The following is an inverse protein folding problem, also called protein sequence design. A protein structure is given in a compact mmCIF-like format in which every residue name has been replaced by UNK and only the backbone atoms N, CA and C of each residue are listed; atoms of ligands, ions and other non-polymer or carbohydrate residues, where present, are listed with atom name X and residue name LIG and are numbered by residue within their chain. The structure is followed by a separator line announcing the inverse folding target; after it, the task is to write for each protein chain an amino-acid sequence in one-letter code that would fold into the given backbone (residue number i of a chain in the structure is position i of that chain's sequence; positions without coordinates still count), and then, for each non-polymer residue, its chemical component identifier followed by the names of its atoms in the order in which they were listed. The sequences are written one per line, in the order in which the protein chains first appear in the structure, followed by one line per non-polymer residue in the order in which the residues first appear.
data_IF_406539782733
#
_entry.id   IF_406539782733
#
_cell.length_a   1.000
_cell.length_b   1.000
_cell.length_c   1.000
_cell.angle_alpha   90.00
_cell.angle_beta   90.00
_cell.angle_gamma   90.00
#
_symmetry.space_group_name_H-M   'P 1'
#
loop_
_entity.id
_entity.type
_entity.pdbx_description
1 polymer ?
#
# COMPACT_ATOMS: atom_id res chain seq x y z
N UNK A 1 -9.23 18.29 -5.64
CA UNK A 1 -9.17 19.71 -5.40
C UNK A 1 -8.46 20.14 -4.28
N UNK A 2 -8.74 21.37 -4.29
CA UNK A 2 -7.94 22.16 -3.02
C UNK A 2 -7.90 21.14 -1.46
N UNK A 3 -9.11 21.10 -1.38
CA UNK A 3 -9.56 20.28 0.35
C UNK A 3 -9.22 18.68 0.15
N UNK A 4 -9.14 18.18 -1.15
CA UNK A 4 -8.61 16.60 -0.87
C UNK A 4 -7.13 16.66 -0.50
N UNK A 5 -6.73 17.87 -1.77
CA UNK A 5 -5.11 17.47 -1.90
C UNK A 5 -4.05 18.30 0.00
N UNK A 6 -5.12 18.94 1.09
CA UNK A 6 -4.73 19.23 1.95
C UNK A 6 -5.06 17.90 3.12
N UNK A 7 -6.17 17.49 2.71
CA UNK A 7 -6.97 16.23 3.76
C UNK A 7 -5.55 15.44 3.10
N UNK A 8 -5.34 14.54 2.07
CA UNK A 8 -4.60 13.74 1.73
C UNK A 8 -2.39 14.22 2.48
N UNK A 9 -2.35 15.45 2.32
CA UNK A 9 -1.12 15.87 2.86
C UNK A 9 -1.05 15.57 4.55
N UNK A 10 -2.65 15.45 5.34
CA UNK A 10 -2.28 15.33 6.79
C UNK A 10 -2.34 13.53 6.84
N UNK A 11 -3.17 12.86 5.79
CA UNK A 11 -2.92 11.66 5.95
C UNK A 11 -1.63 10.99 5.52
N UNK A 12 -0.65 11.32 4.37
CA UNK A 12 0.97 11.56 4.55
C UNK A 12 1.25 11.66 5.52
N UNK A 13 1.53 12.79 6.67
CA UNK A 13 2.25 13.02 7.53
C UNK A 13 1.52 11.50 8.50
N UNK A 14 0.41 11.35 9.18
CA UNK A 14 -0.31 10.56 10.27
C UNK A 14 0.73 9.17 9.82
N UNK A 15 0.67 9.03 8.11
CA UNK A 15 1.32 7.34 7.27
C UNK A 15 3.06 7.80 8.37
N UNK A 16 3.61 8.56 7.95
CA UNK A 16 4.68 9.07 7.99
C UNK A 16 5.12 8.74 9.27
N UNK A 17 4.72 9.32 10.36
CA UNK A 17 4.99 9.07 11.98
C UNK A 17 4.36 7.68 12.61
N UNK A 18 3.49 6.97 11.92
CA UNK A 18 3.19 5.62 12.21
C UNK A 18 3.79 4.72 11.90
N UNK A 19 4.91 4.93 10.69
CA UNK A 19 5.57 3.76 9.92
C UNK A 19 6.99 3.73 9.55
N UNK A 20 7.86 3.15 10.61
CA UNK A 20 9.18 3.51 10.74
C UNK A 20 9.79 3.21 9.21
N UNK A 21 9.28 1.53 8.90
CA UNK A 21 10.40 0.77 7.95
C UNK A 21 9.53 0.74 6.59
N UNK A 22 8.79 1.89 6.01
CA UNK A 22 8.11 2.29 4.61
C UNK A 22 8.63 3.27 4.27
N UNK A 23 8.44 3.49 2.93
CA UNK A 23 8.45 5.07 2.12
C UNK A 23 7.27 5.33 2.02
N UNK A 24 6.79 6.62 2.64
CA UNK A 24 5.36 7.43 2.20
C UNK A 24 5.72 8.40 1.19
N UNK A 25 5.16 8.54 0.06
CA UNK A 25 5.05 9.28 -1.02
C UNK A 25 3.62 9.86 -1.32
N UNK A 26 3.33 11.15 -1.60
CA UNK A 26 2.42 11.51 -1.90
C UNK A 26 2.57 11.28 -3.74
N UNK A 27 1.21 11.02 -4.55
CA UNK A 27 1.32 10.56 -5.79
C UNK A 27 -0.24 11.11 -6.19
N UNK A 28 -0.48 10.77 -7.93
CA UNK A 28 -1.37 11.43 -8.01
C UNK A 28 -2.35 10.11 -8.87
N UNK A 29 -3.72 10.44 -8.51
CA UNK A 29 -4.84 8.71 -8.85
C UNK A 29 -5.49 9.32 -9.62
N UNK A 30 -6.16 7.82 -10.10
CA UNK A 30 -7.06 7.92 -11.60
C UNK A 30 -7.37 9.36 -11.98
N UNK A 31 -8.07 9.78 -11.00
CA UNK A 31 -8.55 10.99 -11.28
C UNK A 31 -8.26 12.49 -11.04
N UNK A 32 -6.80 12.64 -10.84
CA UNK A 32 -5.75 13.56 -11.26
C UNK A 32 -5.83 14.82 -9.78
N UNK A 33 -6.22 13.57 -8.51
CA UNK A 33 -6.15 14.02 -6.77
C UNK A 33 -5.13 13.53 -6.40
N UNK A 34 -4.73 14.29 -5.44
CA UNK A 34 -3.38 13.75 -4.52
C UNK A 34 -4.21 12.21 -3.94
N UNK A 35 -3.17 11.30 -3.67
CA UNK A 35 -2.97 10.10 -3.24
C UNK A 35 -1.95 9.65 -2.18
N UNK A 36 -2.11 8.93 -1.62
CA UNK A 36 -0.85 8.71 -0.62
C UNK A 36 -0.27 6.95 -1.18
N UNK A 37 1.22 7.11 -1.29
CA UNK A 37 1.68 5.76 -1.46
C UNK A 37 2.31 5.39 -0.50
N UNK A 38 2.18 4.17 0.10
CA UNK A 38 3.18 3.78 1.44
C UNK A 38 3.65 2.36 0.79
N UNK A 39 4.75 2.00 0.43
CA UNK A 39 5.99 1.05 0.16
C UNK A 39 6.73 0.35 1.18
N UNK A 40 5.97 -0.77 1.29
CA UNK A 40 7.17 -2.24 2.40
C UNK A 40 8.17 -2.58 1.48
N UNK A 41 9.32 -2.82 1.39
CA UNK A 41 9.89 -3.87 1.61
C UNK A 41 9.80 -5.60 1.78
N UNK A 42 9.52 -6.21 0.74
CA UNK A 42 9.18 -7.94 0.70
C UNK A 42 10.13 -8.30 1.97
N UNK A 43 10.91 -7.96 1.45
CA UNK A 43 12.37 -8.61 2.48
C UNK A 43 12.09 -8.56 4.03
N UNK A 44 11.45 -7.33 4.61
CA UNK A 44 11.23 -7.05 5.57
C UNK A 44 9.93 -7.86 6.37
N UNK A 45 8.79 -8.06 5.46
CA UNK A 45 7.60 -8.19 5.51
C UNK A 45 7.58 -9.76 5.56
N UNK A 46 8.47 -10.21 4.71
CA UNK A 46 8.08 -12.09 4.69
C UNK A 46 9.54 -12.77 4.31
N UNK A 47 9.86 -14.38 4.48
CA UNK A 47 11.13 -14.19 4.44
C UNK A 47 10.69 -14.59 3.13
N UNK A 48 11.82 -15.40 2.66
CA UNK A 48 12.31 -15.70 1.07
C UNK A 48 11.40 -17.07 0.59
N UNK A 49 10.35 -16.28 -0.47
CA UNK A 49 9.69 -17.41 -0.93
C UNK A 49 8.59 -17.80 -0.20
N UNK A 50 7.93 -17.27 1.17
CA UNK A 50 7.08 -16.71 1.79
C UNK A 50 5.88 -15.91 1.38
N UNK A 51 4.89 -16.05 2.33
CA UNK A 51 3.79 -14.71 2.36
C UNK A 51 3.08 -15.04 3.71
N UNK A 52 3.73 -15.37 4.41
CA UNK A 52 3.57 -15.45 5.85
C UNK A 52 4.13 -14.36 6.56
N UNK A 53 3.43 -13.72 7.16
CA UNK A 53 3.78 -12.29 7.81
C UNK A 53 5.10 -12.51 8.96
N UNK A 54 5.98 -11.75 9.22
CA UNK A 54 6.46 -11.98 10.68
C UNK A 54 5.80 -11.02 11.86
N UNK A 55 6.31 -11.45 13.11
CA UNK A 55 5.96 -10.57 14.30
C UNK A 55 6.20 -9.20 13.79
N UNK A 56 7.48 -8.81 13.57
CA UNK A 56 7.65 -7.59 13.43
C UNK A 56 7.20 -6.91 12.75
N UNK A 57 7.07 -7.16 11.12
CA UNK A 57 5.73 -6.97 10.09
C UNK A 57 4.61 -6.98 10.50
N UNK A 58 4.16 -7.14 11.17
CA UNK A 58 2.54 -7.61 11.97
C UNK A 58 2.23 -6.40 13.02
N UNK A 59 3.20 -6.03 13.43
CA UNK A 59 3.88 -4.82 14.67
C UNK A 59 3.46 -3.50 13.79
N UNK A 60 4.12 -3.55 12.30
CA UNK A 60 4.09 -2.00 11.74
C UNK A 60 2.57 -2.16 11.10
N UNK A 61 2.13 -3.66 10.63
CA UNK A 61 1.05 -3.42 9.77
C UNK A 61 -0.14 -3.03 11.22
N UNK A 62 -0.16 -3.19 11.92
CA UNK A 62 -0.90 -2.74 13.31
C UNK A 62 -1.18 -1.27 13.51
N UNK A 63 0.63 -0.81 13.41
CA UNK A 63 0.38 0.97 13.78
C UNK A 63 -0.16 1.51 11.99
N UNK A 64 -0.04 1.18 11.17
CA UNK A 64 -0.47 1.43 9.81
C UNK A 64 -2.36 1.66 9.40
N UNK A 65 -2.79 0.55 10.26
CA UNK A 65 -4.12 0.14 10.51
C UNK A 65 -5.07 0.88 11.10
N UNK A 66 -4.36 1.47 11.99
CA UNK A 66 -4.83 2.70 12.77
C UNK A 66 -4.91 4.09 11.76
N UNK A 67 -3.96 4.09 11.07
CA UNK A 67 -4.11 5.59 9.83
C UNK A 67 -5.10 5.02 9.04
N UNK A 68 -5.62 3.66 8.79
CA UNK A 68 -6.50 3.29 7.45
C UNK A 68 -7.71 3.49 8.12
N UNK A 69 -8.21 2.94 10.05
CA UNK A 69 -8.86 3.30 10.45
C UNK A 69 -9.67 4.95 10.39
N UNK A 70 -8.80 5.48 10.53
CA UNK A 70 -8.87 7.22 10.68
C UNK A 70 -9.41 7.81 9.35
N UNK A 71 -9.03 6.92 8.41
CA UNK A 71 -9.32 7.74 7.05
C UNK A 71 -10.53 6.91 6.37
N UNK A 72 -11.63 6.47 6.69
CA UNK A 72 -12.80 5.59 6.53
C UNK A 72 -13.19 5.63 5.37
N UNK A 73 -12.89 7.17 4.88
CA UNK A 73 -13.40 7.41 3.22
C UNK A 73 -12.50 7.58 2.31
N UNK A 74 -11.09 6.59 2.76
CA UNK A 74 -10.29 6.19 1.73
C UNK A 74 -10.43 4.95 1.10
N UNK A 75 -9.80 5.01 -0.02
CA UNK A 75 -10.28 3.65 -0.72
C UNK A 75 -8.91 3.42 -0.52
N UNK A 76 -8.46 1.76 -0.27
CA UNK A 76 -7.31 1.43 -0.55
C UNK A 76 -6.87 0.00 -2.04
N UNK A 77 -5.87 0.25 -2.34
CA UNK A 77 -5.10 -0.89 -3.33
C UNK A 77 -4.15 -1.54 -2.92
N UNK A 78 -3.47 -2.57 -2.79
CA UNK A 78 -2.88 -2.96 -2.51
C UNK A 78 -2.50 -4.06 -3.79
N UNK A 79 -0.52 -4.23 -4.22
CA UNK A 79 0.01 -4.39 -5.19
C UNK A 79 1.14 -5.00 -4.60
N UNK A 80 1.42 -6.46 -4.84
CA UNK A 80 2.47 -7.26 -4.73
C UNK A 80 3.63 -7.27 -5.66
N UNK A 81 4.93 -7.18 -5.74
CA UNK A 81 5.65 -6.97 -6.70
C UNK A 81 6.95 -8.29 -6.57
N UNK A 82 7.34 -8.19 -7.51
CA UNK A 82 8.82 -9.02 -7.44
C UNK A 82 9.87 -8.54 -8.11
N UNK A 83 10.96 -9.12 -8.08
CA UNK A 83 12.29 -8.69 -9.04
C UNK A 83 12.02 -10.00 -10.27
N UNK A 84 12.84 -9.97 -11.35
CA UNK A 84 12.37 -10.78 -12.63
C UNK A 84 13.13 -11.79 -12.63
N UNK A 85 13.77 -12.43 -10.86
CA UNK A 85 14.08 -13.59 -10.77
C UNK A 85 13.11 -14.51 -11.07
N UNK A 86 13.25 -15.81 -11.57
CA UNK A 86 12.32 -17.02 -11.64
C UNK A 86 11.73 -16.39 -12.82
N UNK A 87 10.13 -17.31 -12.29
CA UNK A 87 9.15 -16.70 -13.99
C UNK A 87 7.85 -16.68 -13.63
N UNK A 88 7.27 -15.96 -14.08
CA UNK A 88 5.44 -15.40 -13.78
C UNK A 88 4.81 -16.46 -13.32
N UNK A 89 4.86 -17.67 -13.22
CA UNK A 89 4.28 -19.00 -12.97
C UNK A 89 4.67 -18.87 -11.59
N UNK A 90 5.71 -18.26 -10.74
CA UNK A 90 6.69 -18.26 -9.79
C UNK A 90 5.57 -16.82 -9.04
N UNK A 91 6.26 -16.07 -9.74
CA UNK A 91 6.40 -15.01 -9.77
C UNK A 91 4.82 -13.80 -9.27
N UNK A 92 3.62 -14.33 -9.88
CA UNK A 92 2.49 -13.49 -10.12
C UNK A 92 1.89 -14.19 -8.89
N UNK A 93 1.49 -16.05 -8.87
CA UNK A 93 0.93 -16.14 -7.57
C UNK A 93 1.32 -15.87 -5.97
N UNK A 94 2.79 -15.68 -6.09
CA UNK A 94 3.45 -15.32 -5.02
C UNK A 94 3.30 -13.83 -4.55
N UNK A 95 3.01 -12.92 -5.93
CA UNK A 95 2.57 -11.65 -5.38
C UNK A 95 1.29 -11.39 -5.07
N UNK A 96 0.77 -12.11 -5.80
CA UNK A 96 -0.78 -11.99 -5.23
C UNK A 96 -1.29 -12.55 -3.73
N UNK A 97 -0.07 -13.66 -3.42
CA UNK A 97 -0.17 -14.54 -1.85
C UNK A 97 0.52 -13.19 -0.78
N UNK A 98 0.95 -12.47 -1.44
CA UNK A 98 1.74 -11.45 -0.45
C UNK A 98 0.67 -10.11 -0.25
N UNK A 99 0.09 -9.72 -1.09
CA UNK A 99 -0.96 -8.75 -1.41
C UNK A 99 -2.43 -8.92 -0.33
N UNK A 100 -2.49 -10.09 -0.43
CA UNK A 100 -3.34 -10.82 0.11
C UNK A 100 -3.08 -11.17 1.69
N UNK A 101 -2.08 -11.38 2.12
CA UNK A 101 -1.79 -11.59 3.50
C UNK A 101 -1.51 -10.34 3.79
N UNK A 102 -1.59 -9.02 3.68
CA UNK A 102 -1.26 -7.97 3.73
C UNK A 102 -2.83 -7.26 4.24
N UNK A 103 -3.51 -7.43 3.02
CA UNK A 103 -4.72 -7.18 3.31
C UNK A 103 -5.52 -7.60 4.20
N UNK A 104 -5.56 -9.22 4.44
CA UNK A 104 -6.25 -10.08 5.70
C UNK A 104 -5.90 -9.57 6.97
N UNK A 105 -4.46 -9.15 7.00
CA UNK A 105 -3.94 -8.68 8.53
C UNK A 105 -4.90 -7.39 8.79
N UNK A 106 -4.49 -6.42 7.91
CA UNK A 106 -5.03 -5.25 8.02
C UNK A 106 -6.45 -5.17 8.69
N UNK A 107 -7.21 -6.23 7.42
CA UNK A 107 -8.49 -6.22 7.91
C UNK A 107 -8.79 -6.95 9.48
N UNK A 108 -7.76 -8.03 9.78
CA UNK A 108 -7.83 -8.38 11.13
C UNK A 108 -7.81 -7.44 12.33
N UNK A 109 -7.12 -6.55 11.76
CA UNK A 109 -6.81 -5.11 12.68
C UNK A 109 -7.99 -4.42 12.63
N UNK A 110 -9.21 -4.28 12.06
CA UNK A 110 -10.21 -3.35 12.27
C UNK A 110 -10.36 -2.65 10.81
N UNK A 111 -9.69 -2.74 9.78
CA UNK A 111 -9.76 -1.64 8.73
C UNK A 111 -10.38 -2.59 8.01
N UNK A 112 -11.69 -1.60 8.12
CA UNK A 112 -13.02 -1.94 6.88
C UNK A 112 -12.82 -2.52 5.12
N UNK A 113 -13.26 -3.82 5.67
CA UNK A 113 -13.38 -4.73 4.11
C UNK A 113 -13.81 -3.87 2.96
N UNK A 114 -15.32 -2.85 3.13
CA UNK A 114 -15.47 -1.59 2.23
C UNK A 114 -14.15 -0.92 1.53
N UNK A 115 -13.51 -0.93 1.75
CA UNK A 115 -12.31 -0.09 2.05
C UNK A 115 -11.13 -0.15 0.62
N UNK A 116 -10.99 -1.56 0.71
CA UNK A 116 -10.27 -2.50 0.03
C UNK A 116 -11.21 -2.72 -1.59
N UNK A 117 -10.40 -2.34 -2.44
CA UNK A 117 -10.77 -2.14 -4.15
C UNK A 117 -10.15 -3.00 -4.98
N UNK A 118 -8.29 -2.85 -4.79
CA UNK A 118 -7.97 -3.24 -5.47
C UNK A 118 -7.05 -4.65 -4.34
N UNK A 119 -6.41 -6.00 -4.72
CA UNK A 119 -5.54 -6.52 -3.71
C UNK A 119 -5.31 -7.39 -4.95
N UNK A 120 -3.87 -7.18 -5.71
CA UNK A 120 -3.45 -7.62 -6.78
C UNK A 120 -1.78 -8.05 -6.97
N UNK A 121 -1.09 -9.39 -7.17
CA UNK A 121 0.18 -9.48 -7.40
C UNK A 121 0.33 -9.00 -8.93
N UNK A 122 1.55 -8.59 -9.09
CA UNK A 122 2.08 -7.63 -10.31
C UNK A 122 2.98 -8.77 -10.75
N UNK A 123 3.52 -9.64 -10.22
CA UNK A 123 5.03 -10.14 -10.31
C UNK A 123 5.94 -9.07 -10.97
N UNK A 124 6.61 -9.21 -11.78
CA UNK A 124 7.72 -8.91 -12.33
C UNK A 124 7.71 -7.78 -12.91
N UNK A 125 6.06 -7.40 -13.71
CA UNK A 125 5.85 -6.36 -14.33
C UNK A 125 6.05 -5.02 -14.55
N UNK A 126 6.03 -4.57 -13.16
CA UNK A 126 6.60 -3.26 -13.21
C UNK A 126 7.70 -2.70 -12.50
N UNK A 127 8.56 -2.90 -12.48
CA UNK A 127 9.99 -2.74 -12.14
C UNK A 127 10.31 -0.91 -11.40
N UNK A 128 10.70 -0.97 -10.78
CA UNK A 128 11.23 0.33 -10.24
C UNK A 128 12.50 0.75 -10.16
N UNK A 129 13.35 -0.26 -9.86
CA UNK A 129 14.95 -0.28 -9.96
C UNK A 129 15.42 -1.02 -11.59
N UNK A 130 16.77 -1.13 -11.68
CA UNK A 130 17.39 -2.17 -12.13
C UNK A 130 17.75 -2.94 -11.86
N UNK A 131 17.01 -4.64 -12.18
CA UNK A 131 16.65 -5.92 -12.13
C UNK A 131 18.36 -6.50 -11.99
N UNK A 132 19.24 -6.20 -12.56
CA UNK A 132 20.42 -6.73 -13.30
C UNK A 132 21.53 -6.64 -12.06
N UNK A 133 20.78 -5.23 -10.73
CA UNK A 133 21.86 -5.17 -9.33
C UNK A 133 21.20 -5.84 -8.60
N UNK A 134 21.65 -6.30 -7.57
CA UNK A 134 21.07 -6.91 -6.44
C UNK A 134 20.19 -5.83 -5.28
N UNK A 135 20.70 -4.58 -5.47
CA UNK A 135 20.09 -3.48 -4.88
C UNK A 135 18.80 -3.37 -5.26
N UNK A 136 18.77 -2.93 -6.98
CA UNK A 136 17.65 -2.85 -7.43
C UNK A 136 16.32 -3.84 -7.42
N UNK A 137 17.12 -5.35 -7.53
CA UNK A 137 16.02 -6.68 -7.34
C UNK A 137 15.59 -6.20 -6.17
N UNK A 138 16.13 -5.66 -4.80
CA UNK A 138 15.42 -5.61 -3.47
C UNK A 138 14.28 -4.59 -3.55
N UNK A 139 14.92 -3.37 -4.11
CA UNK A 139 13.73 -2.45 -4.52
C UNK A 139 12.60 -2.79 -5.01
N UNK A 140 12.41 -3.59 -5.99
CA UNK A 140 11.54 -4.14 -6.93
C UNK A 140 10.84 -5.15 -5.85
N UNK A 141 11.04 -6.41 -5.18
CA UNK A 141 10.47 -6.79 -4.00
C UNK A 141 10.03 -5.78 -2.78
N UNK A 142 8.66 -5.43 -3.33
CA UNK A 142 8.10 -4.64 -2.56
C UNK A 142 6.11 -4.67 -2.42
N UNK A 143 5.81 -4.21 -1.69
CA UNK A 143 4.14 -4.10 -1.65
C UNK A 143 3.92 -2.77 -1.48
N UNK A 144 2.81 -2.33 -2.12
CA UNK A 144 2.73 -0.64 -2.44
C UNK A 144 0.85 -1.11 -1.97
N UNK A 145 1.26 0.13 -0.64
CA UNK A 145 -0.68 0.01 -0.23
C UNK A 145 -0.69 1.47 -1.15
N UNK A 146 -1.68 2.29 -1.89
CA UNK A 146 -2.33 3.01 -2.48
C UNK A 146 -3.20 3.85 -1.54
N UNK A 147 -3.72 4.57 -0.83
CA UNK A 147 -4.63 5.21 -0.03
C UNK A 147 -4.99 6.84 -0.92
N UNK A 148 -6.23 6.79 -1.53
CA UNK A 148 -7.02 7.52 -2.33
C UNK A 148 -8.65 7.93 -2.04
N UNK A 149 -9.04 9.07 -2.34
CA UNK A 149 -10.39 9.66 -2.70
C UNK A 149 -11.31 8.30 -2.66
N UNK A 150 -12.39 8.47 -2.13
CA UNK A 150 -13.40 7.58 -2.58
C UNK A 150 -14.45 8.25 -2.80
N UNK A 151 -15.56 7.91 -3.66
CA UNK A 151 -16.64 9.23 -3.79
C UNK A 151 -17.15 10.02 -3.05
N UNK A 152 -17.51 9.34 -1.51
CA UNK A 152 -17.34 10.28 -0.44
C UNK A 152 -16.97 11.14 -0.08
N UNK A 153 -15.85 11.01 0.01
CA UNK A 153 -14.07 12.53 0.29
C UNK A 153 -14.62 13.27 -0.95
N UNK A 154 -15.03 12.74 -2.23
CA UNK A 154 -15.08 13.65 -3.32
C UNK A 154 -16.32 13.99 -2.80
N UNK A 155 -16.93 13.85 -2.60
CA UNK A 155 -18.74 14.59 -2.91
C UNK A 155 -18.65 15.54 -1.20
N UNK A 156 -17.67 15.13 -0.33
CA UNK A 156 -17.45 15.66 0.75
C UNK A 156 -16.56 17.00 0.32
N UNK A 157 -15.87 17.18 -0.49
CA UNK A 157 -14.75 17.88 -0.54
C UNK A 157 -15.93 19.34 -1.93
N UNK A 158 -16.54 18.66 -2.59
CA UNK A 158 -17.23 19.27 -3.29
C UNK A 158 -18.47 20.16 -2.57
N UNK A 159 -18.58 19.71 -1.77
CA UNK A 159 -20.02 20.45 -0.34
C UNK A 159 -19.04 21.40 0.41
N UNK A 160 -17.71 21.52 0.56
CA UNK A 160 -16.99 22.32 1.43
C UNK A 160 -16.95 21.55 2.58
N UNK A 161 -17.25 20.22 3.04
CA UNK A 161 -17.50 19.31 4.50
C UNK A 161 -16.30 18.67 4.87
N UNK A 162 -15.47 18.39 4.00
CA UNK A 162 -14.14 17.43 4.41
C UNK A 162 -13.13 18.40 5.14
N UNK A 163 -12.91 17.79 6.27
CA UNK A 163 -12.15 18.40 7.19
C UNK A 163 -10.71 17.72 7.28
#
# INVERSE_FOLDING_TARGET
GALIGRHMDKVAEEAAAQVENAKVEEVTDANGLKAVKVTFDSGILFATNKADLNATSKNELAKFSTVLKNNADCHIDIYGHTDSTGNDGINIPLSNSRAKSVADYLKSCGVSNSQFQQITGKGSSEPVADNGTASGRQQNRRVEIYMYASQAMIDAANAGTLK
#
